data_IF_376723547326
#
_entry.id   IF_376723547326
#
_cell.length_a   1.000
_cell.length_b   1.000
_cell.length_c   1.000
_cell.angle_alpha   90.00
_cell.angle_beta   90.00
_cell.angle_gamma   90.00
#
_symmetry.space_group_name_H-M   'P 1'
#
loop_
_entity.id
_entity.type
_entity.pdbx_description
1 polymer ?
#
# COMPACT_ATOMS: atom_id res chain seq x y z
N UNK A 1 7.68 9.94 -16.90
CA UNK A 1 6.04 10.58 -17.39
C UNK A 1 5.28 10.39 -15.41
N UNK A 2 5.12 11.48 -15.43
CA UNK A 2 3.85 12.33 -14.85
C UNK A 2 3.11 11.90 -13.77
N UNK A 3 4.46 11.42 -12.54
CA UNK A 3 4.16 10.97 -11.48
C UNK A 3 3.16 12.13 -10.82
N UNK A 4 2.16 12.48 -11.19
CA UNK A 4 1.06 13.60 -10.46
C UNK A 4 0.44 13.22 -9.73
N UNK A 5 0.43 13.70 -8.13
CA UNK A 5 -0.52 12.66 -7.25
C UNK A 5 -1.80 13.63 -8.05
N UNK A 6 -3.04 12.65 -8.00
CA UNK A 6 -3.96 13.22 -8.91
C UNK A 6 -4.95 14.52 -8.77
N UNK A 7 -4.99 15.11 -9.35
CA UNK A 7 -5.35 16.34 -8.90
C UNK A 7 -7.11 16.45 -8.36
N UNK A 8 -6.87 15.54 -7.76
CA UNK A 8 -8.31 15.36 -7.20
C UNK A 8 -8.14 15.44 -5.42
N UNK A 9 -6.86 16.09 -4.73
CA UNK A 9 -7.13 16.57 -3.50
C UNK A 9 -7.83 17.86 -3.30
N UNK A 10 -8.49 18.70 -4.06
CA UNK A 10 -9.45 19.30 -4.50
C UNK A 10 -10.75 19.07 -4.33
N UNK A 11 -11.43 17.64 -4.45
CA UNK A 11 -12.33 17.27 -4.33
C UNK A 11 -12.87 16.03 -3.27
N UNK A 12 -12.11 16.02 -2.39
CA UNK A 12 -12.29 15.42 -1.04
C UNK A 12 -12.55 16.66 0.02
N UNK A 13 -13.72 16.21 1.17
CA UNK A 13 -13.86 16.26 1.77
C UNK A 13 -13.05 16.52 2.63
N UNK A 14 -13.33 17.66 3.63
CA UNK A 14 -12.31 17.27 4.97
C UNK A 14 -12.04 16.66 5.87
N UNK A 15 -13.17 15.58 6.44
CA UNK A 15 -13.43 14.47 6.77
C UNK A 15 -12.68 13.23 6.47
N UNK A 16 -13.07 13.14 5.12
CA UNK A 16 -12.28 12.13 4.05
C UNK A 16 -10.75 12.29 3.81
N UNK A 17 -10.01 14.12 4.14
CA UNK A 17 -8.59 14.13 3.45
C UNK A 17 -8.17 13.81 5.49
N UNK A 18 -8.55 14.27 6.49
CA UNK A 18 -8.12 14.11 7.89
C UNK A 18 -8.10 12.41 7.94
N UNK A 19 -9.43 11.47 7.69
CA UNK A 19 -8.79 10.60 7.71
C UNK A 19 -7.97 9.74 6.80
N UNK A 20 -7.71 10.01 5.73
CA UNK A 20 -6.81 9.64 4.80
C UNK A 20 -5.54 9.84 5.47
N UNK A 21 -5.35 10.96 6.27
CA UNK A 21 -3.90 11.57 6.60
C UNK A 21 -3.69 10.67 7.41
N UNK A 22 -4.68 10.35 8.73
CA UNK A 22 -4.48 9.86 10.30
C UNK A 22 -4.08 8.43 9.75
N UNK A 23 -4.70 7.51 9.09
CA UNK A 23 -4.80 6.27 8.48
C UNK A 23 -2.93 5.89 7.50
N UNK A 24 -2.84 6.82 6.69
CA UNK A 24 -1.23 6.85 6.06
C UNK A 24 -0.45 7.03 7.31
N UNK A 25 -0.69 7.93 8.15
CA UNK A 25 0.00 7.94 9.32
C UNK A 25 0.79 7.18 10.18
N UNK A 26 -0.34 6.34 10.40
CA UNK A 26 -0.67 5.17 11.26
C UNK A 26 -0.50 4.11 10.95
N UNK A 27 -0.15 3.81 9.50
CA UNK A 27 0.11 2.53 9.00
C UNK A 27 1.47 2.96 9.00
N UNK A 28 2.62 4.27 8.25
CA UNK A 28 3.88 4.24 8.12
C UNK A 28 4.70 4.70 9.44
N UNK A 29 4.20 4.50 10.34
CA UNK A 29 4.89 5.46 11.51
C UNK A 29 4.84 4.28 12.45
N UNK A 30 5.66 4.44 13.61
CA UNK A 30 6.06 3.42 14.85
C UNK A 30 5.50 2.77 15.59
N UNK A 31 4.22 2.95 15.84
CA UNK A 31 3.21 2.04 16.60
C UNK A 31 2.20 0.89 15.66
N UNK A 32 3.11 0.06 16.06
CA UNK A 32 2.30 -1.35 15.62
C UNK A 32 0.76 -1.43 16.05
N UNK A 33 0.26 -1.19 17.07
CA UNK A 33 -1.17 -1.49 17.63
C UNK A 33 -1.92 -0.22 16.49
N UNK A 34 -1.17 1.25 16.00
CA UNK A 34 -1.97 2.15 15.80
C UNK A 34 -1.96 1.08 14.18
N UNK A 35 -0.92 0.85 13.24
CA UNK A 35 -0.53 0.55 12.49
C UNK A 35 -1.79 -0.87 12.37
N UNK A 36 -2.04 -1.57 12.96
CA UNK A 36 -3.06 -2.52 12.83
C UNK A 36 -4.45 -2.73 12.89
N UNK A 37 -4.43 -1.22 13.92
CA UNK A 37 -6.14 -0.96 13.79
C UNK A 37 -6.15 -0.15 12.31
N UNK A 38 -5.00 1.12 11.46
CA UNK A 38 -5.74 1.36 10.43
C UNK A 38 -5.76 0.15 9.29
N UNK A 39 -5.10 -0.72 9.29
CA UNK A 39 -5.14 -1.93 8.14
C UNK A 39 -6.18 -2.49 8.25
N UNK A 40 -6.79 -2.60 9.73
CA UNK A 40 -8.07 -3.72 9.73
C UNK A 40 -9.67 -2.51 9.17
N UNK A 41 -9.40 -1.29 9.47
CA UNK A 41 -10.75 -0.55 9.20
C UNK A 41 -9.93 -0.14 6.98
N UNK A 42 -8.78 -0.27 6.75
CA UNK A 42 -8.80 -0.16 5.70
C UNK A 42 -9.50 -0.96 4.94
N UNK A 43 -9.11 -2.32 5.22
CA UNK A 43 -9.99 -3.72 5.07
C UNK A 43 -11.48 -3.87 4.90
N UNK A 44 -12.00 -3.35 6.31
CA UNK A 44 -13.37 -3.07 6.56
C UNK A 44 -14.14 -2.18 6.09
N UNK A 45 -13.75 -0.82 6.31
CA UNK A 45 -14.55 0.11 5.65
C UNK A 45 -15.20 0.59 4.91
N UNK A 46 -16.27 0.21 4.73
CA UNK A 46 -17.06 0.84 3.38
C UNK A 46 -17.54 2.31 2.84
N UNK A 47 -16.62 3.64 3.51
CA UNK A 47 -17.00 4.71 3.36
C UNK A 47 -15.81 5.25 2.33
N UNK A 48 -14.70 4.72 2.36
CA UNK A 48 -13.48 4.41 1.57
C UNK A 48 -12.98 4.84 0.29
N UNK A 49 -14.27 4.43 -0.19
CA UNK A 49 -14.31 4.41 -1.96
C UNK A 49 -13.86 5.28 -2.82
N UNK A 50 -13.99 6.30 -2.23
CA UNK A 50 -13.30 7.84 -2.87
C UNK A 50 -11.51 7.89 -2.59
N UNK A 51 -11.66 7.13 -1.35
CA UNK A 51 -9.80 7.15 -0.54
C UNK A 51 -9.23 6.16 -1.94
N UNK A 52 -9.71 5.07 -2.59
CA UNK A 52 -8.98 4.27 -2.91
C UNK A 52 -7.43 4.95 -4.24
N UNK A 53 -7.91 5.63 -5.03
CA UNK A 53 -6.97 6.57 -5.64
C UNK A 53 -6.09 6.64 -5.22
N UNK A 54 -5.95 7.70 -3.95
CA UNK A 54 -4.52 7.84 -2.76
C UNK A 54 -4.06 7.13 -2.06
N UNK A 55 -4.79 5.62 -1.65
CA UNK A 55 -4.10 4.99 -1.22
C UNK A 55 -3.03 3.89 -2.17
N UNK A 56 -3.97 3.93 -3.48
CA UNK A 56 -3.65 3.03 -4.20
C UNK A 56 -2.24 3.94 -4.95
N UNK A 57 -2.14 5.36 -4.86
CA UNK A 57 -0.80 6.26 -4.89
C UNK A 57 0.32 6.17 -4.03
N UNK A 58 -0.02 6.01 -2.64
CA UNK A 58 1.08 5.44 -1.51
C UNK A 58 1.79 4.09 -1.68
N UNK A 59 0.83 2.93 -2.16
CA UNK A 59 1.47 1.70 -2.67
C UNK A 59 2.18 2.10 -3.80
N UNK A 60 1.83 3.04 -4.96
CA UNK A 60 2.75 2.96 -5.90
C UNK A 60 4.21 3.63 -5.94
N UNK A 61 4.04 3.90 -4.46
CA UNK A 61 5.27 4.60 -4.20
C UNK A 61 6.67 3.90 -3.56
N UNK A 62 6.37 2.51 -3.67
CA UNK A 62 7.56 1.32 -3.47
C UNK A 62 9.03 1.79 -3.86
N UNK A 63 9.10 2.16 -4.78
CA UNK A 63 9.97 2.60 -5.82
C UNK A 63 11.26 3.86 -4.52
N UNK A 64 10.53 4.91 -3.99
CA UNK A 64 11.36 5.66 -3.20
C UNK A 64 11.38 4.96 -1.79
N UNK A 65 10.72 4.16 -1.43
CA UNK A 65 11.40 3.38 -0.35
C UNK A 65 12.05 2.07 -0.76
N UNK A 66 12.89 1.43 -1.80
CA UNK A 66 13.09 0.68 -2.13
C UNK A 66 14.47 0.21 -1.29
N UNK A 67 14.86 1.05 -0.48
CA UNK A 67 16.25 0.16 0.27
C UNK A 67 15.51 0.40 2.06
N UNK A 68 14.29 0.58 2.35
CA UNK A 68 13.34 -0.05 3.54
C UNK A 68 12.85 -1.13 3.33
N UNK A 69 13.28 -2.30 4.07
CA UNK A 69 12.27 -3.24 3.92
C UNK A 69 11.14 -3.19 4.68
N UNK A 70 11.46 -2.44 6.31
CA UNK A 70 10.02 -2.20 6.96
C UNK A 70 8.88 -1.37 6.39
N UNK A 71 9.29 -0.14 5.30
CA UNK A 71 8.33 0.55 4.99
C UNK A 71 8.18 -0.16 3.57
N UNK A 72 8.56 -1.24 2.85
CA UNK A 72 8.33 -1.92 1.68
C UNK A 72 6.89 -2.80 2.31
N UNK A 73 7.44 -3.65 3.61
CA UNK A 73 6.65 -4.53 4.26
C UNK A 73 5.15 -3.57 4.39
N UNK A 74 5.34 -2.37 4.93
CA UNK A 74 4.36 -1.72 5.69
C UNK A 74 2.91 -1.01 4.53
N UNK A 75 3.90 -1.11 3.12
CA UNK A 75 2.90 -0.70 1.72
C UNK A 75 2.10 -2.15 1.19
N UNK A 76 3.15 -3.35 1.36
CA UNK A 76 2.24 -4.44 0.81
C UNK A 76 1.27 -4.81 1.72
N UNK A 77 0.88 -3.74 3.26
CA UNK A 77 0.34 -4.29 4.25
C UNK A 77 -1.39 -3.57 3.56
N UNK A 78 -0.54 -2.09 2.81
CA UNK A 78 -2.13 -1.40 2.53
C UNK A 78 -2.63 -2.06 1.62
N UNK A 79 -1.56 -2.35 0.43
CA UNK A 79 -2.44 -3.46 -0.74
C UNK A 79 -3.32 -4.23 -0.39
N UNK A 80 -2.96 -5.50 0.70
CA UNK A 80 -3.43 -6.05 0.76
C UNK A 80 -4.32 -6.14 1.42
N UNK A 81 -4.98 -4.80 2.53
CA UNK A 81 -5.90 -4.46 3.26
C UNK A 81 -6.95 -3.41 1.75
N UNK A 82 -6.74 -3.31 0.90
CA UNK A 82 -7.32 -2.73 -0.46
C UNK A 82 -7.68 -4.06 -0.62
N UNK A 83 -7.00 -4.80 -1.47
CA UNK A 83 -7.26 -5.82 -2.01
C UNK A 83 -8.74 -7.32 -1.34
N UNK A 84 -8.70 -6.69 -0.19
CA UNK A 84 -9.62 -7.70 0.79
C UNK A 84 -10.89 -6.75 1.24
N UNK A 85 -10.87 -5.54 0.51
CA UNK A 85 -11.92 -5.02 1.24
C UNK A 85 -13.26 -5.11 0.55
N UNK A 86 -14.46 -5.24 0.47
CA UNK A 86 -15.47 -5.63 -0.46
C UNK A 86 -16.08 -4.98 -0.96
N UNK A 87 -16.09 -3.70 -0.22
CA UNK A 87 -16.51 -2.41 -0.38
C UNK A 87 -15.61 -1.38 -1.41
N UNK A 88 -14.44 -2.40 -2.58
CA UNK A 88 -13.55 -1.36 -2.92
C UNK A 88 -13.20 -2.13 -4.69
N UNK A 89 -13.88 -1.51 -5.46
CA UNK A 89 -13.58 -1.72 -7.12
C UNK A 89 -12.80 -1.53 -7.36
N UNK A 90 -11.40 -2.55 -7.20
CA UNK A 90 -10.04 -2.02 -7.60
C UNK A 90 -9.67 -1.87 -9.27
N UNK A 91 -10.28 -2.27 -9.94
CA UNK A 91 -11.09 -1.84 -11.75
C UNK A 91 -9.58 -1.43 -11.97
N UNK A 92 -9.55 -0.38 -12.69
CA UNK A 92 -8.19 0.43 -12.79
C UNK A 92 -6.83 0.30 -12.52
N UNK A 93 -7.47 0.09 -11.44
CA UNK A 93 -6.29 0.29 -10.35
C UNK A 93 -5.35 -1.21 -10.22
N UNK A 94 -5.61 -2.21 -10.76
CA UNK A 94 -5.42 -3.82 -10.30
C UNK A 94 -4.33 -3.40 -10.79
N UNK A 95 -3.67 -2.61 -11.90
CA UNK A 95 -2.20 -3.08 -12.54
C UNK A 95 -1.63 -2.17 -11.97
N UNK A 96 -1.90 -0.81 -11.36
CA UNK A 96 -1.02 -0.45 -10.63
C UNK A 96 -0.40 -1.34 -9.45
N UNK A 97 -1.74 -2.05 -8.67
CA UNK A 97 -1.32 -3.24 -7.80
C UNK A 97 -0.23 -3.90 -8.07
N UNK A 98 -0.51 -4.17 -8.79
CA UNK A 98 -0.38 -5.56 -9.26
C UNK A 98 1.65 -5.20 -9.73
N UNK A 99 1.80 -4.23 -10.13
CA UNK A 99 3.19 -3.39 -10.22
C UNK A 99 4.01 -3.17 -9.35
N UNK A 100 2.99 -2.66 -7.91
CA UNK A 100 4.23 -2.40 -6.84
C UNK A 100 4.34 -3.81 -5.76
N UNK A 101 3.36 -4.70 -6.44
CA UNK A 101 3.47 -6.19 -5.37
C UNK A 101 4.59 -6.58 -5.99
N UNK A 102 4.69 -6.99 -7.70
CA UNK A 102 5.72 -7.65 -8.23
C UNK A 102 7.06 -6.72 -7.97
N UNK A 103 7.04 -5.59 -8.42
CA UNK A 103 8.43 -5.17 -7.50
C UNK A 103 8.97 -5.86 -6.39
N UNK A 104 8.12 -5.21 -5.32
CA UNK A 104 8.41 -6.26 -4.35
C UNK A 104 9.25 -7.77 -3.57
N UNK A 105 8.58 -8.32 -4.90
CA UNK A 105 8.65 -9.86 -4.98
C UNK A 105 9.85 -10.33 -5.59
N UNK A 106 10.69 -9.42 -7.02
CA UNK A 106 11.97 -9.70 -7.86
C UNK A 106 12.94 -8.15 -7.12
N UNK A 107 13.06 -7.11 -7.16
CA UNK A 107 13.45 -5.95 -7.28
C UNK A 107 13.36 -5.08 -6.19
N UNK A 108 13.65 -5.67 -4.69
CA UNK A 108 13.41 -4.22 -3.84
C UNK A 108 15.26 -4.19 -3.89
N UNK A 109 15.42 -2.70 -3.56
CA UNK A 109 16.89 -2.09 -3.54
C UNK A 109 17.63 -2.70 -2.16
N UNK A 110 16.25 -2.80 -0.89
CA UNK A 110 17.28 -3.41 0.44
C UNK A 110 17.65 -4.85 -0.02
N UNK A 111 17.83 -5.97 -0.56
CA UNK A 111 18.07 -6.69 -1.01
C UNK A 111 19.23 -7.04 -1.56
N UNK A 112 19.98 -5.76 -2.42
CA UNK A 112 21.21 -5.44 -2.72
C UNK A 112 21.80 -5.20 -1.59
N UNK A 113 21.70 -4.49 -1.08
CA UNK A 113 22.53 -3.37 -0.43
C UNK A 113 23.19 -3.69 1.12
N UNK A 114 22.11 -4.80 1.62
CA UNK A 114 22.96 -5.61 3.23
C UNK A 114 22.90 -7.04 2.71
N UNK A 115 23.91 -8.08 2.79
CA UNK A 115 23.29 -9.04 2.12
C UNK A 115 22.58 -10.01 3.69
N UNK A 116 22.58 -8.94 4.76
CA UNK A 116 22.39 -9.36 6.35
C UNK A 116 20.77 -8.92 6.54
N UNK A 117 19.82 -8.64 5.71
CA UNK A 117 18.73 -8.05 5.45
C UNK A 117 17.85 -9.71 4.99
N UNK A 118 16.68 -9.67 5.69
CA UNK A 118 15.68 -10.98 5.25
C UNK A 118 14.74 -10.36 4.65
N UNK A 119 15.27 -10.58 3.24
CA UNK A 119 14.28 -9.96 1.98
C UNK A 119 13.22 -11.49 1.90
N UNK A 120 13.29 -12.27 2.12
CA UNK A 120 12.87 -13.47 1.87
C UNK A 120 11.46 -13.57 2.29
N UNK A 121 11.39 -12.98 3.47
CA UNK A 121 9.61 -12.68 4.27
C UNK A 121 9.27 -11.30 3.04
N UNK A 122 9.68 -10.43 2.77
CA UNK A 122 9.22 -9.65 1.93
C UNK A 122 8.46 -10.14 0.42
N UNK A 123 9.67 -11.33 0.23
CA UNK A 123 9.25 -11.38 -1.32
C UNK A 123 8.21 -12.97 -1.06
N UNK A 124 8.33 -13.83 0.10
CA UNK A 124 7.52 -14.03 -0.19
C UNK A 124 5.84 -14.00 0.40
N UNK A 125 5.55 -12.70 0.86
CA UNK A 125 4.40 -12.52 1.32
C UNK A 125 4.10 -11.50 -0.20
N UNK A 126 4.80 -10.59 -0.70
CA UNK A 126 4.49 -10.42 -2.23
C UNK A 126 3.84 -11.51 -3.41
N UNK A 127 4.34 -12.61 -3.63
CA UNK A 127 4.43 -13.59 -3.78
C UNK A 127 2.72 -14.11 -3.28
N UNK A 128 2.80 -14.14 -2.14
CA UNK A 128 1.24 -14.50 -1.75
C UNK A 128 -0.02 -13.51 -2.09
N UNK A 129 0.35 -12.35 -2.11
CA UNK A 129 -0.34 -10.96 -2.84
C UNK A 129 -1.00 -11.44 -3.96
N UNK A 130 0.36 -11.32 -5.12
CA UNK A 130 0.02 -11.53 -5.94
C UNK A 130 -1.32 -12.65 -6.25
N UNK A 131 -1.10 -13.85 -5.90
CA UNK A 131 -1.85 -14.81 -5.97
C UNK A 131 -3.38 -14.49 -5.54
N UNK A 132 -3.57 -13.16 -4.54
CA UNK A 132 -5.03 -12.75 -3.96
C UNK A 132 -5.66 -12.43 -5.01
N UNK A 133 -4.66 -11.22 -6.44
CA UNK A 133 -5.20 -10.68 -6.80
C UNK A 133 -5.25 -11.10 -8.20
N UNK A 134 -4.91 -12.36 -8.61
CA UNK A 134 -5.58 -13.06 -9.63
C UNK A 134 -6.38 -14.28 -9.59
N UNK A 135 -6.74 -14.37 -7.93
CA UNK A 135 -8.05 -14.85 -7.96
C UNK A 135 -9.44 -14.46 -6.98
#
# INVERSE_FOLDING_TARGET
>A
PSSQVPSAVSTLTDDLLKYYQHVTRAVLGDDPQLMKVALQDLQTNSKIAALLPYFVYVVSGVKSVSHDLEQLSRLLHIARSLIQNPFLCLGSYVRSLIGSVLYCALEPLAASINPLNDHWTLRDYAAMLLSRIFW
#
